data_IF_267176239965
#
_entry.id   IF_267176239965
#
_cell.length_a   1.000
_cell.length_b   1.000
_cell.length_c   1.000
_cell.angle_alpha   90.00
_cell.angle_beta   90.00
_cell.angle_gamma   90.00
#
_symmetry.space_group_name_H-M   'P 1'
#
loop_
_entity.id
_entity.type
_entity.pdbx_description
1 polymer ?
#
# COMPACT_ATOMS: atom_id res chain seq x y z
N UNK A 1 7.14 2.54 6.51
CA UNK A 1 7.23 0.90 7.31
C UNK A 1 7.37 0.02 5.72
N UNK A 2 8.79 -0.44 5.85
CA UNK A 2 9.30 -1.01 5.18
C UNK A 2 8.88 -2.49 5.04
N UNK A 3 8.50 -3.53 4.93
CA UNK A 3 7.89 -4.68 4.89
C UNK A 3 8.76 -5.79 4.63
N UNK A 4 9.20 -6.43 5.66
CA UNK A 4 10.17 -7.17 5.73
C UNK A 4 9.93 -8.61 5.61
N UNK A 5 9.97 -9.01 4.22
CA UNK A 5 9.54 -10.35 3.99
C UNK A 5 10.76 -10.45 3.24
N UNK A 6 12.05 -11.00 3.60
CA UNK A 6 12.64 -11.45 2.72
C UNK A 6 12.07 -13.11 2.85
N UNK A 7 11.89 -13.92 1.29
CA UNK A 7 11.74 -14.92 1.11
C UNK A 7 12.34 -16.72 2.14
N UNK A 8 12.99 -16.18 2.95
CA UNK A 8 14.35 -17.11 3.32
C UNK A 8 14.20 -17.23 4.30
N UNK A 9 12.98 -17.09 5.79
CA UNK A 9 12.75 -17.38 6.78
C UNK A 9 11.22 -17.15 7.36
N UNK A 10 10.93 -18.83 7.75
CA UNK A 10 9.60 -18.67 8.02
C UNK A 10 9.58 -18.42 9.62
N UNK A 11 9.74 -18.10 10.37
CA UNK A 11 9.68 -17.91 11.89
C UNK A 11 8.83 -16.71 11.80
N UNK A 12 8.17 -16.21 12.78
CA UNK A 12 7.06 -15.09 13.40
C UNK A 12 8.41 -14.14 14.02
N UNK A 13 9.27 -14.79 14.66
CA UNK A 13 10.20 -13.70 15.27
C UNK A 13 11.80 -14.15 14.71
N UNK A 14 12.11 -12.87 13.81
CA UNK A 14 13.77 -13.12 13.51
C UNK A 14 14.19 -13.78 14.57
N UNK A 15 15.22 -14.19 14.87
CA UNK A 15 16.20 -14.56 15.41
C UNK A 15 17.38 -13.80 14.77
N UNK A 16 17.86 -12.95 16.03
CA UNK A 16 19.03 -11.88 15.31
C UNK A 16 19.90 -12.46 14.11
N UNK A 17 20.27 -13.74 13.85
CA UNK A 17 21.17 -14.03 12.59
C UNK A 17 20.59 -13.59 11.59
N UNK A 18 19.16 -14.05 11.53
CA UNK A 18 18.21 -13.96 10.63
C UNK A 18 17.93 -12.32 9.79
N UNK A 19 17.79 -11.52 10.96
CA UNK A 19 17.84 -10.55 11.26
C UNK A 19 19.05 -9.82 10.27
N UNK A 20 20.14 -10.08 10.89
CA UNK A 20 21.33 -9.16 10.17
C UNK A 20 21.46 -10.12 8.77
N UNK A 21 21.77 -11.18 8.59
CA UNK A 21 21.39 -12.19 6.96
C UNK A 21 20.30 -10.92 6.08
N UNK A 22 19.05 -11.20 6.33
CA UNK A 22 18.16 -10.05 5.68
C UNK A 22 18.07 -8.80 5.94
N UNK A 23 19.16 -8.25 6.62
CA UNK A 23 19.41 -6.69 6.70
C UNK A 23 20.39 -6.50 5.35
N UNK A 24 21.63 -7.29 5.41
CA UNK A 24 22.30 -7.48 3.97
C UNK A 24 22.13 -7.49 2.95
N UNK A 25 21.15 -8.57 2.77
CA UNK A 25 20.23 -9.19 1.33
C UNK A 25 20.01 -7.46 1.25
N UNK A 26 18.95 -6.80 1.75
CA UNK A 26 18.51 -5.74 1.48
C UNK A 26 19.25 -4.61 0.90
N UNK A 27 20.21 -4.50 1.67
CA UNK A 27 20.74 -4.07 1.54
C UNK A 27 21.77 -3.71 0.06
N UNK A 28 21.97 -4.94 -0.16
CA UNK A 28 22.76 -6.05 -1.49
C UNK A 28 21.26 -4.92 -2.72
N UNK A 29 20.02 -5.42 -2.43
CA UNK A 29 18.91 -5.66 -3.55
C UNK A 29 18.72 -4.31 -3.84
N UNK A 30 18.99 -3.60 -2.45
CA UNK A 30 19.06 -2.00 -2.90
C UNK A 30 19.77 -1.32 -3.47
N UNK A 31 21.16 -1.70 -3.35
CA UNK A 31 22.67 -1.35 -4.40
C UNK A 31 22.68 -1.95 -5.62
N UNK A 32 21.84 -3.17 -6.18
CA UNK A 32 21.87 -3.98 -7.30
C UNK A 32 20.69 -3.51 -8.06
N UNK A 33 19.90 -2.89 -7.47
CA UNK A 33 18.40 -3.15 -8.41
C UNK A 33 18.61 -1.78 -8.70
N UNK A 34 17.99 -2.01 -10.68
CA UNK A 34 17.63 -0.89 -11.23
C UNK A 34 16.80 0.41 -10.85
N UNK A 35 15.97 0.35 -9.54
CA UNK A 35 15.05 0.87 -9.26
C UNK A 35 15.65 2.13 -8.01
N UNK A 36 16.99 1.97 -7.84
CA UNK A 36 17.67 2.16 -6.22
C UNK A 36 17.81 3.80 -6.57
N UNK A 37 17.74 4.80 -5.45
CA UNK A 37 17.37 6.25 -5.38
C UNK A 37 19.09 6.24 -6.20
N UNK A 38 19.34 7.02 -7.46
CA UNK A 38 20.94 7.37 -7.42
C UNK A 38 20.77 5.32 -8.34
N UNK A 39 21.08 5.48 -9.54
CA UNK A 39 20.63 4.05 -10.96
C UNK A 39 22.47 4.33 -11.12
N UNK A 40 23.25 4.49 -10.34
CA UNK A 40 24.97 4.57 -10.22
C UNK A 40 25.37 5.98 -10.90
N UNK A 41 25.70 7.09 -11.09
CA UNK A 41 26.33 7.85 -11.74
C UNK A 41 27.83 7.47 -10.74
N UNK A 42 27.63 6.14 -10.52
CA UNK A 42 29.44 5.99 -10.07
C UNK A 42 29.78 4.63 -11.06
N UNK A 43 30.74 4.88 -11.79
CA UNK A 43 31.16 3.56 -12.50
C UNK A 43 31.32 2.60 -11.51
N UNK A 44 30.47 1.70 -12.07
CA UNK A 44 30.26 0.00 -11.11
C UNK A 44 32.15 -0.19 -11.39
N UNK A 45 33.23 0.48 -10.37
CA UNK A 45 34.50 -0.13 -10.63
C UNK A 45 34.23 -1.16 -9.65
N UNK A 46 35.10 -2.00 -10.17
CA UNK A 46 35.65 -3.71 -9.66
C UNK A 46 35.72 -3.38 -7.76
N UNK A 47 35.89 -2.16 -7.12
CA UNK A 47 36.40 -1.85 -5.81
C UNK A 47 35.22 -1.45 -4.86
N UNK A 48 33.55 -1.31 -5.86
CA UNK A 48 32.86 -0.97 -4.98
C UNK A 48 32.13 -1.97 -3.93
N UNK A 49 32.27 -3.13 -4.21
CA UNK A 49 31.84 -4.24 -3.38
C UNK A 49 32.84 -4.46 -2.18
N UNK A 50 34.48 -4.33 -2.14
CA UNK A 50 35.37 -4.47 -1.36
C UNK A 50 35.04 -3.19 -0.18
N UNK A 51 34.54 -1.93 -0.34
CA UNK A 51 34.09 -1.44 0.66
C UNK A 51 33.06 -1.91 1.61
N UNK A 52 32.64 -2.89 1.07
CA UNK A 52 31.43 -3.60 1.84
C UNK A 52 31.77 -4.78 2.67
N UNK A 53 33.43 -5.22 2.38
CA UNK A 53 33.82 -6.59 2.97
C UNK A 53 33.83 -6.42 4.31
N UNK A 54 33.85 -5.92 5.13
CA UNK A 54 33.55 -5.53 6.33
C UNK A 54 31.93 -6.28 6.82
N UNK A 55 31.07 -6.38 5.61
CA UNK A 55 29.58 -6.86 6.08
C UNK A 55 29.70 -7.85 5.88
N UNK A 56 30.90 -9.10 4.96
CA UNK A 56 30.84 -10.06 4.58
C UNK A 56 31.88 -11.29 5.53
N UNK A 57 33.21 -10.53 6.27
CA UNK A 57 33.53 -11.01 7.01
C UNK A 57 32.78 -10.98 8.59
N UNK A 58 32.69 -12.61 8.46
CA UNK A 58 32.78 -13.49 9.71
C UNK A 58 33.19 -12.71 10.65
N UNK A 59 33.35 -12.66 11.95
CA UNK A 59 33.95 -12.01 12.79
C UNK A 59 34.45 -13.70 13.00
N UNK A 60 35.60 -14.20 12.50
CA UNK A 60 36.34 -15.55 13.22
C UNK A 60 37.37 -14.33 13.63
N UNK A 61 37.51 -14.37 14.96
CA UNK A 61 39.16 -13.70 15.59
C UNK A 61 38.80 -12.62 16.40
N UNK A 62 37.59 -12.19 17.23
CA UNK A 62 38.30 -12.36 18.83
C UNK A 62 37.79 -12.90 19.81
N UNK A 63 39.57 -13.21 20.49
CA UNK A 63 39.31 -13.52 22.18
C UNK A 63 38.40 -12.17 22.95
N UNK A 64 37.78 -13.27 23.98
CA UNK A 64 36.74 -12.41 24.87
C UNK A 64 37.74 -11.42 25.60
N UNK A 65 37.33 -9.98 24.87
CA UNK A 65 37.60 -8.43 25.50
C UNK A 65 36.12 -8.49 25.88
N UNK A 66 36.25 -7.71 27.38
CA UNK A 66 34.99 -7.65 28.23
C UNK A 66 34.37 -6.16 27.33
N UNK A 67 32.96 -5.86 27.17
CA UNK A 67 32.10 -5.34 26.40
C UNK A 67 31.91 -4.30 27.46
N UNK A 68 32.44 -4.62 28.76
CA UNK A 68 31.60 -4.19 29.67
C UNK A 68 32.23 -2.40 29.75
N UNK A 69 31.27 -1.41 29.70
CA UNK A 69 31.18 0.00 29.25
C UNK A 69 31.54 0.22 27.40
N UNK A 70 30.77 0.31 26.62
CA UNK A 70 29.80 1.41 25.67
C UNK A 70 28.62 1.19 25.44
N UNK A 71 27.82 1.99 26.28
CA UNK A 71 26.79 2.39 25.94
C UNK A 71 26.32 2.96 24.82
N UNK A 72 26.28 2.13 23.64
CA UNK A 72 25.76 2.42 22.31
C UNK A 72 24.24 2.89 22.07
N UNK A 73 24.19 4.02 22.64
CA UNK A 73 22.81 4.78 22.61
C UNK A 73 22.56 4.95 21.37
N UNK A 74 21.77 4.37 20.19
CA UNK A 74 20.97 4.96 19.30
C UNK A 74 20.08 5.64 19.87
N UNK A 75 20.25 6.55 20.26
CA UNK A 75 18.83 6.96 20.40
C UNK A 75 17.82 6.85 19.40
N UNK A 76 16.80 6.54 19.30
CA UNK A 76 15.54 5.85 18.23
C UNK A 76 15.16 7.63 18.09
N UNK A 77 15.20 7.70 17.03
CA UNK A 77 14.92 9.15 16.45
C UNK A 77 13.71 9.74 17.36
N UNK A 78 13.98 10.84 18.40
CA UNK A 78 13.13 10.90 19.63
C UNK A 78 11.87 11.55 18.75
N UNK A 79 10.94 10.64 19.69
CA UNK A 79 9.46 10.48 19.21
C UNK A 79 9.03 11.57 19.53
N UNK A 80 9.39 12.61 17.97
CA UNK A 80 8.65 14.01 17.48
C UNK A 80 7.02 13.42 18.07
N UNK A 81 6.73 14.34 19.08
CA UNK A 81 5.92 14.23 19.81
C UNK A 81 4.78 14.54 18.23
N UNK A 82 3.59 13.27 17.73
CA UNK A 82 3.58 13.43 16.74
C UNK A 82 1.77 14.39 16.60
N UNK A 83 2.52 15.63 16.16
CA UNK A 83 0.72 16.58 15.89
C UNK A 83 0.04 15.59 15.53
N UNK A 84 -1.33 15.79 16.14
CA UNK A 84 -2.53 14.77 16.07
C UNK A 84 -2.85 14.90 14.65
N UNK A 85 -2.26 13.42 14.26
CA UNK A 85 -2.21 12.90 12.74
C UNK A 85 -4.20 13.66 12.05
N UNK A 86 -3.69 14.84 11.26
CA UNK A 86 -5.23 14.64 10.89
C UNK A 86 -5.77 14.08 9.60
N UNK A 87 -6.34 12.67 10.50
CA UNK A 87 -7.15 12.04 9.82
C UNK A 87 -7.87 12.05 8.70
N UNK A 88 -8.72 13.04 8.13
CA UNK A 88 -9.20 13.51 7.06
C UNK A 88 -7.59 14.09 6.07
N UNK A 89 -7.06 14.74 6.32
CA UNK A 89 -5.53 14.86 5.67
C UNK A 89 -5.32 13.81 4.62
N UNK A 90 -5.24 12.48 5.90
CA UNK A 90 -4.97 11.38 5.48
C UNK A 90 -5.49 10.56 4.43
N UNK A 91 -6.85 10.85 5.20
CA UNK A 91 -7.76 10.04 4.08
C UNK A 91 -8.02 10.40 2.94
N UNK A 92 -7.55 12.28 2.44
CA UNK A 92 -7.17 12.63 1.13
C UNK A 92 -6.56 12.50 0.67
N UNK A 93 -5.51 12.17 0.76
CA UNK A 93 -3.75 11.72 0.61
C UNK A 93 -4.03 10.15 -0.30
N UNK A 94 -4.48 9.85 0.61
CA UNK A 94 -5.08 8.05 0.26
C UNK A 94 -5.89 8.60 -1.18
N UNK A 95 -6.86 8.84 -0.83
CA UNK A 95 -7.97 8.99 -2.14
C UNK A 95 -7.24 9.48 -3.17
N UNK A 96 -6.39 10.51 -3.42
CA UNK A 96 -5.68 10.97 -4.21
C UNK A 96 -4.81 10.56 -4.87
N UNK A 97 -3.92 9.77 -3.76
CA UNK A 97 -2.90 8.38 -4.34
C UNK A 97 -3.66 7.36 -4.97
N UNK A 98 -5.15 6.84 -4.63
CA UNK A 98 -5.77 6.03 -5.70
C UNK A 98 -6.19 6.25 -7.26
N UNK A 99 -6.74 7.48 -6.77
CA UNK A 99 -6.82 8.11 -8.20
C UNK A 99 -6.16 8.50 -9.08
N UNK A 100 -4.66 8.84 -8.50
CA UNK A 100 -3.26 8.95 -9.26
C UNK A 100 -3.14 7.41 -10.32
N UNK A 101 -3.31 6.26 -9.06
CA UNK A 101 -3.21 4.66 -9.89
C UNK A 101 -4.30 4.64 -10.73
N UNK A 102 -5.58 4.68 -10.23
CA UNK A 102 -6.37 4.45 -11.51
C UNK A 102 -6.00 5.06 -13.13
N UNK A 103 -5.71 6.67 -12.87
CA UNK A 103 -5.31 7.33 -14.11
C UNK A 103 -4.37 6.76 -14.67
N UNK A 104 -3.12 6.59 -13.96
CA UNK A 104 -1.90 5.48 -14.35
C UNK A 104 -2.47 3.98 -15.25
N UNK A 105 -3.33 3.74 -14.80
CA UNK A 105 -3.74 2.46 -15.60
C UNK A 105 -4.55 2.90 -16.51
N UNK A 106 -5.55 3.65 -16.42
CA UNK A 106 -6.50 3.78 -18.09
C UNK A 106 -5.64 4.75 -18.79
N UNK A 107 -4.74 5.29 -18.52
CA UNK A 107 -3.66 5.87 -19.51
C UNK A 107 -3.09 4.81 -20.24
N UNK A 108 -2.33 3.73 -19.43
CA UNK A 108 -2.26 2.79 -20.46
C UNK A 108 -2.89 1.67 -21.44
N UNK A 109 -4.29 1.35 -20.65
CA UNK A 109 -5.42 0.85 -21.38
C UNK A 109 -6.35 1.73 -22.11
N UNK A 110 -6.64 2.76 -22.00
CA UNK A 110 -7.38 3.55 -22.58
C UNK A 110 -6.82 4.78 -23.12
N UNK A 111 -6.53 5.76 -22.33
CA UNK A 111 -5.97 7.24 -23.42
C UNK A 111 -4.82 7.16 -24.30
N UNK A 112 -3.93 5.65 -23.96
CA UNK A 112 -2.54 5.78 -24.59
C UNK A 112 -2.14 6.84 -25.31
N UNK A 113 -1.77 7.57 -24.00
CA UNK A 113 -0.82 8.72 -23.42
C UNK A 113 -1.42 9.63 -24.52
N UNK A 114 -2.94 9.96 -24.66
CA UNK A 114 -3.65 10.98 -25.37
C UNK A 114 -3.58 12.25 -24.16
N UNK A 115 -2.81 13.32 -25.27
CA UNK A 115 -2.10 14.82 -24.06
C UNK A 115 -3.66 15.58 -24.14
N UNK A 116 -4.40 15.64 -24.83
CA UNK A 116 -5.60 16.24 -24.57
C UNK A 116 -6.56 15.97 -22.83
N UNK A 117 -6.66 14.40 -23.03
CA UNK A 117 -7.55 13.43 -22.21
C UNK A 117 -6.38 13.77 -20.66
N UNK A 118 -4.80 13.65 -20.94
CA UNK A 118 -4.16 13.85 -19.73
C UNK A 118 -4.12 15.44 -19.29
N UNK A 119 -4.38 16.31 -20.24
CA UNK A 119 -3.96 17.57 -19.47
C UNK A 119 -5.44 18.69 -18.79
N UNK A 120 -6.52 17.40 -19.18
CA UNK A 120 -7.69 17.97 -18.26
C UNK A 120 -8.06 16.64 -17.03
N UNK A 121 -7.43 15.49 -16.87
CA UNK A 121 -7.46 14.79 -16.25
C UNK A 121 -6.22 14.65 -15.00
N UNK A 122 -4.84 15.31 -15.03
CA UNK A 122 -3.99 15.55 -14.42
C UNK A 122 -4.07 16.99 -13.63
N UNK A 123 -3.67 17.17 -12.81
CA UNK A 123 -2.92 18.44 -12.38
C UNK A 123 -2.20 19.32 -12.95
N UNK A 124 -2.85 20.75 -13.22
CA UNK A 124 -1.72 21.38 -14.03
C UNK A 124 -0.22 21.81 -13.03
N UNK A 125 -0.64 21.90 -11.78
CA UNK A 125 0.48 22.30 -10.82
C UNK A 125 0.13 21.20 -9.37
N UNK A 126 1.15 20.37 -8.92
CA UNK A 126 1.47 19.79 -7.67
C UNK A 126 1.14 20.85 -6.55
N UNK A 127 0.22 19.85 -6.15
CA UNK A 127 -0.98 21.13 -4.35
C UNK A 127 -0.51 20.33 -3.75
N UNK A 128 -0.54 20.89 -2.11
CA UNK A 128 -0.24 19.83 -0.94
C UNK A 128 -0.99 18.68 -1.28
N UNK A 129 -2.50 18.43 -1.92
CA UNK A 129 -3.00 17.18 -2.28
C UNK A 129 -1.96 15.83 -2.42
N UNK A 130 -1.06 16.08 -2.93
CA UNK A 130 -0.34 15.16 -3.46
C UNK A 130 0.74 14.62 -2.90
N UNK A 131 0.67 14.90 -1.58
CA UNK A 131 2.09 14.79 -0.87
C UNK A 131 2.46 13.47 -0.70
N UNK A 132 1.19 12.46 -0.84
CA UNK A 132 1.07 10.77 -0.67
C UNK A 132 2.34 10.48 -1.50
N UNK A 133 1.70 11.37 -3.01
CA UNK A 133 2.09 10.93 -4.37
C UNK A 133 3.54 10.88 -4.51
N UNK A 134 3.57 12.46 -4.30
CA UNK A 134 5.21 12.80 -4.46
C UNK A 134 6.90 12.73 -3.33
N UNK A 135 5.79 12.42 -2.43
CA UNK A 135 6.55 11.04 -1.31
C UNK A 135 7.05 9.95 -1.60
N UNK A 136 6.37 9.41 -2.65
CA UNK A 136 6.28 8.25 -3.38
C UNK A 136 6.79 7.64 -4.46
N UNK A 137 7.04 8.72 -5.42
CA UNK A 137 7.56 8.98 -6.70
C UNK A 137 9.19 9.40 -6.19
N UNK A 138 9.71 8.57 -7.54
CA UNK A 138 10.97 7.89 -7.45
C UNK A 138 12.28 9.07 -7.98
N UNK A 139 11.60 10.30 -8.55
CA UNK A 139 12.43 10.89 -9.25
C UNK A 139 11.55 12.36 -9.32
N UNK A 140 11.97 13.82 -9.21
CA UNK A 140 11.44 14.47 -9.32
C UNK A 140 11.48 15.39 -10.42
N UNK A 141 11.95 15.01 -10.94
CA UNK A 141 12.25 15.51 -12.38
C UNK A 141 11.57 14.60 -13.97
N UNK A 142 11.15 13.06 -13.18
CA UNK A 142 10.46 12.37 -14.20
C UNK A 142 9.66 11.81 -13.65
N UNK A 143 8.24 12.58 -13.49
CA UNK A 143 7.38 11.98 -12.37
C UNK A 143 7.27 10.78 -13.17
N UNK A 144 7.16 9.15 -12.74
CA UNK A 144 6.78 8.14 -12.91
C UNK A 144 5.14 7.90 -12.54
N UNK A 145 4.53 8.55 -11.59
CA UNK A 145 3.15 8.84 -11.10
C UNK A 145 2.74 9.75 -12.09
N UNK A 146 1.15 9.50 -11.47
CA UNK A 146 0.17 10.52 -12.49
C UNK A 146 -0.53 11.18 -11.18
N UNK A 147 -0.60 12.49 -11.30
CA UNK A 147 -1.02 13.64 -10.19
C UNK A 147 -2.96 14.17 -10.95
N UNK A 148 -3.60 13.04 -10.32
CA UNK A 148 -4.98 13.34 -10.67
C UNK A 148 -5.25 14.67 -10.44
N UNK A 149 -6.49 15.67 -11.40
CA UNK A 149 -7.05 16.95 -11.16
C UNK A 149 -7.98 16.61 -9.70
N UNK A 150 -8.08 17.83 -9.35
CA UNK A 150 -9.18 17.39 -8.34
C UNK A 150 -10.34 17.44 -8.32
N UNK A 151 -10.79 17.30 -9.61
CA UNK A 151 -12.13 17.17 -10.48
C UNK A 151 -12.12 15.66 -10.52
N UNK A 152 -11.37 15.16 -11.12
CA UNK A 152 -10.98 13.63 -11.38
C UNK A 152 -10.88 12.56 -9.60
N UNK A 153 -10.05 13.84 -8.65
CA UNK A 153 -9.98 13.07 -8.03
C UNK A 153 -11.12 12.70 -7.05
N UNK A 154 -12.16 13.67 -6.79
CA UNK A 154 -13.12 13.83 -6.41
C UNK A 154 -14.60 12.58 -7.01
N UNK A 155 -14.55 12.64 -7.96
CA UNK A 155 -15.23 11.78 -9.15
C UNK A 155 -14.87 10.32 -8.48
N UNK A 156 -13.42 10.26 -8.47
CA UNK A 156 -12.94 8.75 -8.36
C UNK A 156 -13.74 8.00 -7.16
N UNK A 157 -12.85 9.06 -5.89
CA UNK A 157 -13.63 9.00 -4.72
C UNK A 157 -14.84 8.89 -4.11
N UNK A 158 -15.92 9.53 -4.94
CA UNK A 158 -17.10 9.29 -4.86
C UNK A 158 -17.82 7.74 -5.32
N UNK A 159 -17.15 7.38 -6.18
CA UNK A 159 -17.45 6.53 -7.16
C UNK A 159 -17.03 5.28 -6.24
N UNK A 160 -15.66 5.33 -5.37
CA UNK A 160 -15.54 4.26 -4.67
C UNK A 160 -16.10 4.25 -3.10
N UNK A 161 -16.63 5.54 -2.82
CA UNK A 161 -17.16 5.61 -1.82
C UNK A 161 -18.64 4.91 -2.05
N UNK A 162 -19.27 5.05 -3.23
CA UNK A 162 -20.28 4.32 -3.37
C UNK A 162 -20.07 2.48 -3.96
N UNK A 163 -19.50 2.34 -4.33
CA UNK A 163 -18.53 1.00 -4.74
C UNK A 163 -18.43 0.17 -2.85
N UNK A 164 -18.19 0.93 -2.05
CA UNK A 164 -17.95 0.58 -0.63
C UNK A 164 -18.96 0.22 -0.23
N UNK A 165 -19.76 0.69 -0.19
CA UNK A 165 -21.32 0.81 0.00
C UNK A 165 -22.57 -0.14 -0.64
N UNK A 166 -22.33 -0.15 -1.47
CA UNK A 166 -22.93 -1.06 -2.07
C UNK A 166 -22.61 -2.81 -2.44
N UNK A 167 -21.05 -3.05 -2.32
CA UNK A 167 -20.53 -4.43 -2.67
C UNK A 167 -21.25 -5.11 -1.28
N UNK A 168 -21.46 -5.13 -0.11
CA UNK A 168 -21.80 -6.03 1.10
C UNK A 168 -23.39 -6.26 0.44
N UNK A 169 -24.12 -5.67 0.60
CA UNK A 169 -25.59 -5.34 0.01
C UNK A 169 -25.67 -6.66 -1.18
N UNK A 170 -25.24 -6.67 -2.58
CA UNK A 170 -24.92 -6.86 -3.64
C UNK A 170 -23.75 -8.34 -4.16
N UNK A 171 -23.01 -8.09 -2.95
CA UNK A 171 -22.30 -9.60 -3.27
C UNK A 171 -22.41 -11.10 -3.73
N UNK A 172 -23.88 -11.37 -3.32
CA UNK A 172 -24.88 -12.51 -3.43
C UNK A 172 -25.06 -12.53 -4.58
N UNK A 173 -25.33 -11.70 -5.46
CA UNK A 173 -26.41 -11.82 -6.79
C UNK A 173 -25.08 -12.04 -7.89
N UNK A 174 -25.82 -12.07 -9.23
CA UNK A 174 -25.06 -12.84 -10.21
C UNK A 174 -25.07 -11.80 -10.63
N UNK A 175 -23.73 -11.49 -11.75
CA UNK A 175 -23.55 -10.48 -12.66
C UNK A 175 -23.30 -8.56 -11.60
N UNK A 176 -22.68 -8.82 -10.54
CA UNK A 176 -22.56 -7.54 -9.52
C UNK A 176 -21.48 -6.42 -10.36
N UNK A 177 -20.77 -7.18 -11.38
CA UNK A 177 -20.39 -6.16 -12.28
C UNK A 177 -20.82 -5.08 -12.97
N UNK A 178 -21.66 -6.03 -13.56
CA UNK A 178 -22.50 -4.98 -14.33
C UNK A 178 -23.45 -4.54 -13.53
N UNK A 179 -24.31 -4.30 -12.92
CA UNK A 179 -25.29 -3.96 -11.93
C UNK A 179 -23.79 -3.23 -11.94
N UNK A 180 -23.11 -3.12 -10.66
CA UNK A 180 -22.20 -1.49 -10.20
C UNK A 180 -21.60 -1.03 -11.57
N UNK A 181 -21.36 -0.86 -12.25
CA UNK A 181 -21.42 -0.48 -14.22
C UNK A 181 -22.39 0.46 -14.00
N UNK A 182 -23.71 -0.19 -14.50
CA UNK A 182 -24.94 -0.01 -14.53
C UNK A 182 -25.42 1.39 -13.55
N UNK A 183 -25.35 1.21 -12.62
CA UNK A 183 -25.41 2.09 -11.56
C UNK A 183 -24.90 3.51 -11.15
N UNK A 184 -23.79 2.95 -11.61
CA UNK A 184 -22.86 4.15 -12.00
C UNK A 184 -22.85 5.05 -13.10
N UNK A 185 -23.08 4.30 -13.95
CA UNK A 185 -23.50 5.29 -15.05
C UNK A 185 -24.75 6.64 -14.96
N UNK A 186 -25.71 5.73 -14.40
CA UNK A 186 -27.35 6.30 -14.04
C UNK A 186 -26.61 7.38 -12.78
N UNK A 187 -26.15 7.48 -12.14
CA UNK A 187 -26.18 8.07 -11.07
C UNK A 187 -24.94 9.37 -10.97
N UNK A 188 -23.73 8.82 -11.76
CA UNK A 188 -22.70 9.79 -12.03
C UNK A 188 -22.14 10.48 -13.23
N UNK A 189 -22.34 11.73 -13.11
CA UNK A 189 -22.18 12.50 -14.04
C UNK A 189 -20.72 12.89 -14.43
N UNK A 190 -20.43 12.31 -15.84
CA UNK A 190 -18.98 12.90 -16.11
C UNK A 190 -18.69 13.97 -17.19
N UNK A 191 -19.75 14.80 -16.79
CA UNK A 191 -19.75 16.28 -17.46
C UNK A 191 -18.70 17.28 -16.99
N UNK A 192 -17.99 16.97 -16.12
CA UNK A 192 -17.14 18.25 -15.78
C UNK A 192 -15.80 17.59 -15.77
N UNK A 193 -15.53 16.11 -16.54
CA UNK A 193 -14.57 16.21 -17.52
C UNK A 193 -14.70 15.95 -18.42
N UNK A 194 -14.19 16.92 -19.59
CA UNK A 194 -13.92 16.98 -20.93
C UNK A 194 -13.08 16.09 -21.27
N UNK A 195 -14.01 14.33 -21.46
CA UNK A 195 -12.98 13.66 -22.80
C UNK A 195 -12.72 14.06 -24.39
N UNK A 196 -11.85 12.90 -24.09
CA UNK A 196 -11.58 13.61 -26.34
C UNK A 196 -12.62 12.79 -26.87
N UNK A 197 -13.19 13.24 -28.13
CA UNK A 197 -14.00 12.05 -28.60
C UNK A 197 -12.80 11.41 -29.80
N UNK A 198 -11.72 11.48 -29.87
CA UNK A 198 -10.22 10.41 -30.34
C UNK A 198 -10.32 8.79 -29.57
N UNK A 199 -11.18 8.62 -28.75
CA UNK A 199 -10.90 7.44 -27.85
C UNK A 199 -12.14 6.63 -28.37
N UNK A 200 -13.14 6.40 -29.12
CA UNK A 200 -14.52 6.45 -29.95
C UNK A 200 -15.30 6.62 -28.39
N UNK A 201 -16.92 6.42 -28.65
CA UNK A 201 -17.64 6.13 -27.86
C UNK A 201 -18.20 5.22 -26.67
N UNK A 202 -18.42 5.71 -25.65
CA UNK A 202 -18.52 5.01 -24.14
C UNK A 202 -17.18 5.01 -23.65
N UNK A 203 -16.19 6.10 -23.47
CA UNK A 203 -15.18 6.21 -22.77
C UNK A 203 -15.81 6.16 -21.67
N UNK A 204 -16.52 6.85 -20.55
CA UNK A 204 -17.35 6.55 -19.60
C UNK A 204 -17.09 5.64 -18.54
N UNK A 205 -17.82 4.95 -19.76
CA UNK A 205 -18.22 2.91 -19.84
C UNK A 205 -17.10 2.60 -18.94
N UNK A 206 -15.98 2.39 -19.99
CA UNK A 206 -14.46 2.28 -19.72
C UNK A 206 -13.44 2.58 -18.51
N UNK A 207 -13.89 3.85 -18.35
CA UNK A 207 -13.40 4.60 -16.81
C UNK A 207 -14.16 3.38 -15.80
N UNK A 208 -15.32 3.51 -15.69
CA UNK A 208 -16.10 3.31 -14.57
C UNK A 208 -15.76 1.47 -14.75
N UNK A 209 -15.71 0.79 -15.51
CA UNK A 209 -15.78 -1.12 -16.05
C UNK A 209 -13.98 -0.71 -15.39
N UNK A 210 -13.38 -0.13 -15.41
CA UNK A 210 -11.69 -0.54 -14.71
C UNK A 210 -12.25 -0.09 -13.22
N UNK A 211 -12.74 1.06 -12.66
CA UNK A 211 -12.58 1.53 -11.57
C UNK A 211 -13.28 0.26 -10.86
N UNK A 212 -14.65 -0.11 -11.42
CA UNK A 212 -15.30 -1.49 -10.60
C UNK A 212 -14.38 -2.54 -10.69
N UNK A 213 -14.11 -3.09 -11.91
CA UNK A 213 -12.92 -4.28 -11.48
C UNK A 213 -12.20 -3.95 -10.82
N UNK A 214 -11.49 -2.76 -9.87
CA UNK A 214 -10.31 -2.69 -9.33
C UNK A 214 -10.65 -2.44 -7.75
N UNK A 215 -11.68 -2.08 -7.76
CA UNK A 215 -12.56 -2.06 -6.58
C UNK A 215 -12.88 -3.33 -6.03
N UNK A 216 -13.28 -3.99 -6.78
CA UNK A 216 -14.43 -5.68 -6.42
C UNK A 216 -13.46 -6.40 -6.18
N UNK A 217 -11.89 -6.38 -7.03
CA UNK A 217 -11.14 -7.59 -6.43
C UNK A 217 -10.07 -7.00 -5.38
N UNK A 218 -9.94 -5.47 -5.00
CA UNK A 218 -9.69 -5.29 -3.84
C UNK A 218 -10.50 -5.74 -2.77
N UNK A 219 -11.49 -5.46 -2.46
CA UNK A 219 -12.61 -6.09 -1.43
C UNK A 219 -12.42 -7.35 -1.46
N UNK A 220 -12.63 -8.44 -2.53
CA UNK A 220 -12.45 -9.41 -2.35
C UNK A 220 -11.06 -10.28 -2.11
N UNK A 221 -10.04 -9.21 -2.08
CA UNK A 221 -8.83 -9.70 -1.25
C UNK A 221 -8.96 -9.34 -0.29
N UNK A 222 -9.58 -8.29 0.43
CA UNK A 222 -9.62 -8.22 1.55
C UNK A 222 -10.16 -8.76 2.29
N UNK A 223 -11.35 -9.91 2.17
CA UNK A 223 -12.14 -10.53 2.31
C UNK A 223 -11.43 -11.64 2.81
N UNK A 224 -10.59 -12.27 2.05
CA UNK A 224 -10.12 -13.17 1.91
C UNK A 224 -8.92 -13.06 2.45
N UNK A 225 -7.92 -11.58 3.17
CA UNK A 225 -7.03 -11.94 3.97
C UNK A 225 -7.34 -11.65 5.41
N UNK A 226 -8.52 -11.69 5.34
CA UNK A 226 -9.18 -11.90 7.18
C UNK A 226 -9.49 -13.47 7.11
N UNK A 227 -9.79 -14.03 6.01
CA UNK A 227 -10.51 -15.40 6.27
C UNK A 227 -9.24 -16.18 6.54
N UNK A 228 -8.15 -15.71 6.15
CA UNK A 228 -6.38 -16.08 6.25
C UNK A 228 -5.67 -16.00 7.28
N UNK A 229 -6.71 -14.75 8.00
CA UNK A 229 -6.05 -13.94 9.49
C UNK A 229 -4.68 -13.24 9.17
N UNK A 230 -4.78 -12.74 7.85
CA UNK A 230 -3.77 -11.95 7.42
C UNK A 230 -3.75 -10.60 7.91
N UNK A 231 -5.05 -10.24 7.69
CA UNK A 231 -5.42 -8.68 8.13
C UNK A 231 -6.28 -8.80 9.56
N UNK A 232 -6.18 -8.04 10.36
CA UNK A 232 -7.26 -8.06 11.35
C UNK A 232 -8.43 -7.26 11.01
N UNK A 233 -9.54 -7.23 11.66
CA UNK A 233 -10.68 -6.28 11.28
C UNK A 233 -10.84 -5.59 12.21
N UNK A 234 -11.30 -3.90 11.41
CA UNK A 234 -10.93 -2.74 12.47
C UNK A 234 -12.53 -3.11 13.39
N UNK A 235 -12.41 -2.63 14.82
CA UNK A 235 -13.50 -2.72 15.81
C UNK A 235 -14.66 -1.89 15.05
N UNK A 236 -14.78 -0.78 14.26
CA UNK A 236 -15.76 -0.34 13.60
C UNK A 236 -16.40 -0.84 12.36
N UNK A 237 -15.75 -1.28 11.95
CA UNK A 237 -16.11 -2.28 10.57
C UNK A 237 -18.15 -2.88 10.66
N UNK A 238 -18.38 -2.49 9.39
CA UNK A 238 -20.01 -2.84 9.20
C UNK A 238 -20.22 -4.05 8.17
N UNK A 239 -18.90 -3.95 7.48
CA UNK A 239 -19.36 -4.93 6.55
C UNK A 239 -19.72 -6.23 6.70
N UNK A 240 -21.00 -6.94 6.28
CA UNK A 240 -21.46 -7.88 6.79
C UNK A 240 -20.75 -9.50 5.89
N UNK A 241 -20.16 -9.58 4.94
CA UNK A 241 -19.13 -10.28 4.67
C UNK A 241 -18.07 -10.49 5.16
N UNK A 242 -17.06 -9.14 5.69
CA UNK A 242 -16.08 -9.04 6.76
C UNK A 242 -16.17 -9.66 7.49
N UNK A 243 -17.44 -9.18 8.42
CA UNK A 243 -18.15 -9.58 9.65
C UNK A 243 -17.68 -11.39 9.68
N UNK A 244 -18.45 -11.52 8.85
CA UNK A 244 -18.72 -12.96 8.69
C UNK A 244 -17.06 -13.62 8.31
N UNK A 245 -16.61 -13.22 7.80
CA UNK A 245 -15.15 -13.89 7.10
C UNK A 245 -14.35 -13.97 8.46
N UNK A 246 -14.01 -12.96 9.63
CA UNK A 246 -13.59 -12.82 10.94
C UNK A 246 -14.39 -14.21 11.44
N UNK A 247 -15.62 -14.04 11.87
CA UNK A 247 -16.05 -14.78 12.96
C UNK A 247 -15.63 -16.86 12.40
N UNK A 248 -15.43 -16.71 11.01
CA UNK A 248 -15.38 -17.95 10.54
C UNK A 248 -13.61 -18.13 10.87
N UNK A 249 -13.07 -16.87 10.47
CA UNK A 249 -11.36 -17.39 10.56
C UNK A 249 -11.19 -17.50 12.40
N UNK A 250 -11.72 -16.89 13.00
CA UNK A 250 -11.83 -17.12 14.89
C UNK A 250 -12.45 -18.47 15.09
N UNK A 251 -13.18 -18.82 14.65
CA UNK A 251 -14.09 -20.30 14.88
C UNK A 251 -12.53 -21.33 14.34
N UNK A 252 -12.25 -21.09 13.36
CA UNK A 252 -11.63 -22.34 12.56
C UNK A 252 -9.92 -22.16 12.32
N UNK A 253 -9.31 -21.02 12.98
CA UNK A 253 -8.24 -21.08 13.32
C UNK A 253 -7.80 -21.66 14.17
N UNK A 254 -6.64 -22.72 14.23
CA UNK A 254 -5.69 -23.19 15.35
C UNK A 254 -4.76 -22.40 16.16
N UNK A 255 -4.71 -21.20 15.92
CA UNK A 255 -3.92 -20.44 16.99
C UNK A 255 -4.68 -19.83 18.68
N UNK A 256 -4.34 -20.53 18.97
CA UNK A 256 -4.99 -20.37 20.70
C UNK A 256 -6.51 -20.35 20.62
N UNK A 257 -6.96 -21.41 21.24
CA UNK A 257 -7.53 -21.52 22.92
C UNK A 257 -6.31 -22.03 23.26
N UNK A 258 -5.85 -21.14 23.89
CA UNK A 258 -4.91 -21.09 24.98
C UNK A 258 -5.73 -21.20 26.30
N UNK A 259 -5.88 -22.30 26.78
CA UNK A 259 -6.72 -22.18 28.15
C UNK A 259 -5.93 -21.03 29.15
N UNK A 260 -6.91 -19.63 29.13
CA UNK A 260 -6.52 -19.56 29.93
C UNK A 260 -6.36 -20.72 31.69
N UNK A 261 -4.82 -20.19 31.48
CA UNK A 261 -4.06 -21.08 32.49
C UNK A 261 -5.15 -20.62 34.15
N UNK A 262 -5.47 -21.64 35.01
CA UNK A 262 -6.02 -21.53 36.22
C UNK A 262 -5.09 -20.93 37.24
N UNK A 263 -4.02 -19.79 37.06
CA UNK A 263 -3.28 -18.85 37.52
C UNK A 263 -3.49 -17.34 37.78
N UNK A 264 -4.75 -16.67 38.05
CA UNK A 264 -4.95 -15.63 38.26
C UNK A 264 -6.08 -15.28 39.16
N UNK A 265 -6.36 -15.79 40.20
CA UNK A 265 -7.42 -15.53 41.04
C UNK A 265 -6.26 -15.43 42.40
N UNK A 266 -6.13 -14.59 43.00
CA UNK A 266 -6.19 -13.73 44.51
C UNK A 266 -4.77 -14.32 44.68
N UNK A 267 -4.51 -13.29 45.56
CA UNK A 267 -4.58 -12.25 46.86
C UNK A 267 -4.44 -10.94 46.82
N UNK A 268 -4.73 -9.95 47.52
CA UNK A 268 -4.70 -8.65 48.01
C UNK A 268 -4.02 -9.24 49.60
N UNK A 269 -3.48 -8.25 50.10
CA UNK A 269 -2.72 -7.42 51.02
C UNK A 269 -2.57 -6.41 50.62
#
# INVERSE_FOLDING_TARGET
MFFWRSTQCKFKQPIMPCFASAYKTLLLNNLISSNAPGSNCEDFVETSLTSYKNLFQNSQDDSVKDFSNYEFSVSLPVQISNPPINVNYLCGQVQTYIAGYILKKLNKTVFKNCHHCLKQLCANKVTNEHNLISARDYNTQRLSLKYPSSAFGSLVQKIVSYIGQQIPTICHHINIRKTLCDNINNNFDFKNISLCSNHGDNLEIKIIQNIVHLMVNYWCTEVNRILLGRKTLHPKETDPMKLKANFWYIKHSKKKKTPQGKFNYIQSI
#
